data_IF_378679776411
#
_entry.id   IF_378679776411
#
_cell.length_a   1.000
_cell.length_b   1.000
_cell.length_c   1.000
_cell.angle_alpha   90.00
_cell.angle_beta   90.00
_cell.angle_gamma   90.00
#
_symmetry.space_group_name_H-M   'P 1'
#
loop_
_entity.id
_entity.type
_entity.pdbx_description
1 polymer ?
#
# COMPACT_ATOMS: atom_id res chain seq x y z
N UNK A 1 10.96 56.40 61.17
CA UNK A 1 9.95 55.92 60.25
C UNK A 1 9.67 55.54 58.44
N UNK A 2 10.38 54.76 58.00
CA UNK A 2 10.06 53.76 57.03
C UNK A 2 9.07 54.13 56.06
N UNK A 3 9.76 54.52 54.57
CA UNK A 3 9.20 53.17 53.89
C UNK A 3 10.15 53.70 52.19
N UNK A 4 11.01 52.42 52.61
CA UNK A 4 11.57 52.69 50.76
C UNK A 4 10.22 51.86 49.78
N UNK A 5 10.72 52.62 48.53
CA UNK A 5 10.01 52.09 47.60
C UNK A 5 10.83 51.82 46.35
N UNK A 6 11.43 50.74 46.02
CA UNK A 6 12.21 50.44 44.66
C UNK A 6 11.05 50.33 43.69
N UNK A 7 10.83 50.88 42.70
CA UNK A 7 9.74 50.53 41.20
C UNK A 7 10.94 49.69 40.38
N UNK A 8 10.93 48.63 40.20
CA UNK A 8 11.92 47.86 39.65
C UNK A 8 11.41 47.86 38.14
N UNK A 9 12.11 48.58 37.43
CA UNK A 9 11.90 48.73 35.94
C UNK A 9 11.55 46.82 35.87
N UNK A 10 10.92 46.04 35.20
CA UNK A 10 10.61 44.46 34.69
C UNK A 10 10.72 45.35 33.22
N UNK A 11 11.90 45.01 32.47
CA UNK A 11 11.91 44.78 31.35
C UNK A 11 11.80 43.43 30.84
N UNK A 12 10.85 43.26 30.76
CA UNK A 12 10.09 41.66 29.77
C UNK A 12 11.16 41.83 28.50
N UNK A 13 11.95 41.23 28.14
CA UNK A 13 12.90 40.84 26.82
C UNK A 13 12.08 39.56 26.34
N UNK A 14 11.01 40.15 25.59
CA UNK A 14 10.68 39.38 24.49
C UNK A 14 11.26 38.86 23.66
N UNK A 15 11.55 37.67 24.03
CA UNK A 15 12.52 36.69 23.26
C UNK A 15 11.56 36.04 22.21
N UNK A 16 11.23 36.97 21.14
CA UNK A 16 10.69 36.06 20.00
C UNK A 16 11.77 34.76 19.46
N UNK A 17 11.33 33.79 20.09
CA UNK A 17 11.72 32.19 19.26
C UNK A 17 11.35 32.33 17.90
N UNK A 18 12.15 33.11 17.15
CA UNK A 18 11.51 32.37 15.82
C UNK A 18 12.28 31.39 15.56
N UNK A 19 11.16 30.69 15.39
CA UNK A 19 11.20 28.71 15.25
C UNK A 19 11.99 28.76 13.78
N UNK A 20 13.12 28.15 13.41
CA UNK A 20 13.54 28.72 12.24
C UNK A 20 12.57 27.62 11.30
N UNK A 21 12.19 28.31 9.76
CA UNK A 21 11.45 27.64 9.16
C UNK A 21 12.44 26.78 8.71
N UNK A 22 11.69 25.25 8.85
CA UNK A 22 12.84 24.41 7.99
C UNK A 22 12.92 24.41 6.50
N UNK A 23 13.97 24.60 6.97
CA UNK A 23 14.93 24.23 5.04
C UNK A 23 14.70 22.80 4.78
N UNK A 24 13.19 22.66 4.19
CA UNK A 24 13.24 21.46 3.71
C UNK A 24 14.18 20.45 2.82
N UNK A 25 15.13 19.96 2.91
CA UNK A 25 15.61 19.47 1.94
C UNK A 25 15.45 19.59 0.45
N UNK A 26 15.16 20.06 -0.68
CA UNK A 26 13.84 19.93 -1.90
C UNK A 26 14.35 18.29 -2.13
N UNK A 27 15.43 17.49 -1.77
CA UNK A 27 15.89 16.46 -2.09
C UNK A 27 14.86 15.16 -1.22
N UNK A 28 14.75 15.60 -0.39
CA UNK A 28 13.29 15.14 0.95
C UNK A 28 11.83 15.22 0.40
N UNK A 29 11.78 15.81 -0.66
CA UNK A 29 10.54 16.20 -1.51
C UNK A 29 10.44 14.98 -2.39
N UNK A 30 9.16 14.46 -1.68
CA UNK A 30 8.54 13.13 -2.71
C UNK A 30 8.18 13.68 -4.05
N UNK A 31 9.01 14.06 -4.79
CA UNK A 31 8.78 14.36 -6.35
C UNK A 31 7.99 13.69 -7.44
N UNK A 32 6.90 12.53 -7.01
CA UNK A 32 6.41 11.73 -8.13
C UNK A 32 5.66 12.18 -8.35
N UNK A 33 4.93 12.49 -9.77
CA UNK A 33 3.57 13.18 -10.65
C UNK A 33 3.10 11.99 -11.13
N UNK A 34 3.32 10.51 -11.06
CA UNK A 34 2.59 9.66 -11.31
C UNK A 34 1.83 8.77 -10.46
N UNK A 35 0.28 8.94 -10.81
CA UNK A 35 -0.41 8.50 -9.03
C UNK A 35 -1.22 7.13 -9.59
N UNK A 36 -1.50 6.25 -8.77
CA UNK A 36 -2.36 5.00 -8.95
C UNK A 36 -3.45 5.80 -8.37
N UNK A 37 -5.53 6.08 -8.37
CA UNK A 37 -5.88 5.88 -7.52
C UNK A 37 -7.09 5.23 -7.50
N UNK A 38 -6.95 4.30 -6.37
CA UNK A 38 -7.58 2.99 -6.33
C UNK A 38 -8.82 3.31 -5.47
N UNK A 39 -10.18 3.29 -6.38
CA UNK A 39 -11.12 2.98 -5.31
C UNK A 39 -11.86 1.45 -5.34
N UNK A 40 -12.00 1.10 -3.80
CA UNK A 40 -11.98 -0.25 -3.53
C UNK A 40 -13.64 -0.79 -3.10
N UNK A 41 -14.19 -2.19 -3.76
CA UNK A 41 -15.06 -2.08 -3.66
C UNK A 41 -15.51 -3.54 -2.99
N UNK A 42 -16.71 -3.85 -2.28
CA UNK A 42 -16.84 -5.02 -1.64
C UNK A 42 -18.63 -4.90 -2.25
N UNK A 43 -19.17 -6.20 -2.71
CA UNK A 43 -20.51 -6.24 -3.21
C UNK A 43 -20.92 -4.86 -3.94
N UNK A 44 -19.69 -4.36 -4.60
CA UNK A 44 -20.16 -2.72 -5.59
C UNK A 44 -20.61 -1.57 -4.53
N UNK A 45 -20.12 -1.49 -3.14
CA UNK A 45 -20.02 -0.13 -2.66
C UNK A 45 -18.52 -0.38 -2.10
N UNK A 46 -18.14 1.06 -1.80
CA UNK A 46 -17.12 1.21 -1.16
C UNK A 46 -17.08 0.49 0.20
N UNK A 47 -15.70 -0.04 0.22
CA UNK A 47 -15.42 -0.52 1.84
C UNK A 47 -15.29 0.74 3.17
N UNK A 48 -16.34 0.36 3.82
CA UNK A 48 -15.78 0.57 4.91
C UNK A 48 -15.91 -0.17 6.43
N UNK A 49 -14.38 0.35 7.16
CA UNK A 49 -14.30 -0.84 8.20
C UNK A 49 -14.93 -0.91 9.28
N UNK A 50 -16.10 -0.02 9.30
CA UNK A 50 -17.33 -0.11 10.51
C UNK A 50 -18.37 -1.03 10.17
N UNK A 51 -18.63 -1.81 8.82
CA UNK A 51 -18.94 -2.36 8.66
C UNK A 51 -18.87 -3.66 8.63
N UNK A 52 -19.80 -4.67 8.55
CA UNK A 52 -19.74 -6.34 8.30
C UNK A 52 -19.91 -6.26 7.41
N UNK A 53 -18.94 -7.73 6.45
CA UNK A 53 -19.58 -8.10 5.35
C UNK A 53 -19.27 -9.59 5.49
N UNK A 54 -20.36 -10.15 4.69
CA UNK A 54 -20.28 -11.37 4.25
C UNK A 54 -19.27 -12.15 3.50
N UNK A 55 -18.39 -12.93 3.90
CA UNK A 55 -17.15 -13.32 2.58
C UNK A 55 -17.54 -14.79 2.74
N UNK A 56 -17.80 -15.28 1.79
CA UNK A 56 -18.13 -17.19 1.48
C UNK A 56 -18.75 -17.81 2.97
N UNK A 57 -19.62 -16.88 3.45
CA UNK A 57 -20.90 -17.36 4.91
C UNK A 57 -19.88 -16.92 5.77
N UNK A 58 -18.49 -16.19 5.98
CA UNK A 58 -18.26 -15.73 7.44
C UNK A 58 -18.54 -14.21 7.49
N UNK A 59 -18.81 -13.79 8.93
CA UNK A 59 -18.57 -12.35 8.89
C UNK A 59 -17.40 -11.77 9.28
N UNK A 60 -17.08 -10.49 8.48
CA UNK A 60 -15.86 -9.95 8.81
C UNK A 60 -15.81 -8.23 8.38
N UNK A 61 -15.12 -8.00 9.31
CA UNK A 61 -14.48 -6.58 8.72
C UNK A 61 -13.29 -6.56 8.57
N UNK A 62 -13.00 -5.63 7.74
CA UNK A 62 -11.51 -5.61 7.04
C UNK A 62 -11.13 -4.12 8.08
N UNK A 63 -10.05 -4.37 8.03
CA UNK A 63 -8.83 -3.57 9.33
C UNK A 63 -8.03 -3.07 8.07
N UNK A 64 -7.36 -3.81 7.32
CA UNK A 64 -5.96 -3.28 6.81
C UNK A 64 -5.88 -4.19 5.19
N UNK A 65 -5.53 -3.14 3.77
CA UNK A 65 -5.22 -4.19 2.76
C UNK A 65 -3.79 -2.93 2.41
N UNK A 66 -2.53 -4.10 2.97
CA UNK A 66 -1.15 -3.57 2.43
C UNK A 66 -0.76 -3.63 1.05
N UNK A 67 -0.38 -3.07 0.37
CA UNK A 67 0.14 -2.84 -0.79
C UNK A 67 1.88 -2.47 -1.23
N UNK A 68 2.48 -3.59 -1.69
CA UNK A 68 3.81 -2.71 -1.64
C UNK A 68 4.24 -2.68 -3.33
N UNK A 69 4.28 -1.73 -3.69
CA UNK A 69 4.72 -1.30 -5.19
C UNK A 69 6.18 -0.52 -5.41
N UNK A 70 6.87 -1.67 -6.67
CA UNK A 70 8.05 -1.00 -7.08
C UNK A 70 8.04 -1.10 -8.66
N UNK A 71 9.42 -0.75 -9.26
CA UNK A 71 9.73 -1.42 -10.73
C UNK A 71 9.09 -0.54 -11.27
N UNK A 72 8.44 1.18 -11.16
CA UNK A 72 8.13 1.92 -12.16
C UNK A 72 9.01 1.79 -13.22
N UNK A 73 8.26 1.92 -14.12
CA UNK A 73 8.86 2.05 -15.42
C UNK A 73 7.86 2.68 -16.88
N UNK A 74 8.60 3.42 -17.40
CA UNK A 74 7.84 3.53 -19.04
C UNK A 74 8.62 2.88 -20.09
N UNK A 75 7.85 2.55 -20.83
CA UNK A 75 8.32 1.60 -21.92
C UNK A 75 7.87 2.37 -22.98
N UNK A 76 8.28 2.87 -24.39
CA UNK A 76 7.61 3.15 -25.14
C UNK A 76 6.83 2.27 -26.48
N UNK A 77 5.86 2.93 -27.40
CA UNK A 77 5.43 1.82 -27.96
C UNK A 77 5.81 1.04 -29.39
N UNK A 78 6.93 1.18 -29.47
CA UNK A 78 7.61 1.01 -30.35
C UNK A 78 8.66 -0.17 -29.45
N UNK A 79 8.98 0.00 -28.04
CA UNK A 79 9.74 -1.10 -27.03
C UNK A 79 11.11 -0.68 -27.09
N UNK A 80 11.48 0.35 -27.40
CA UNK A 80 12.76 1.03 -27.86
C UNK A 80 13.74 1.61 -26.82
N UNK A 81 12.61 2.36 -26.10
CA UNK A 81 13.19 3.00 -25.19
C UNK A 81 12.58 2.91 -23.54
N UNK A 82 13.32 2.85 -23.02
CA UNK A 82 12.86 2.46 -21.61
C UNK A 82 13.52 3.61 -20.40
N UNK A 83 11.99 4.18 -19.82
CA UNK A 83 12.57 5.15 -18.59
C UNK A 83 12.24 4.68 -17.36
N UNK A 84 13.39 4.59 -16.66
CA UNK A 84 13.11 4.40 -15.35
C UNK A 84 12.95 5.24 -14.63
N UNK A 85 12.33 4.81 -13.39
CA UNK A 85 11.73 6.15 -12.78
C UNK A 85 12.56 6.06 -11.20
N UNK A 86 13.15 7.11 -11.26
CA UNK A 86 14.42 6.91 -9.78
C UNK A 86 13.68 6.99 -8.01
N UNK A 87 12.33 6.81 -8.32
CA UNK A 87 11.44 6.96 -6.98
C UNK A 87 10.07 6.35 -7.34
N UNK A 88 10.37 4.99 -7.37
CA UNK A 88 9.66 3.69 -7.92
C UNK A 88 8.76 2.96 -6.67
N UNK A 89 9.39 3.12 -5.24
CA UNK A 89 8.82 1.97 -4.01
C UNK A 89 8.07 2.94 -3.63
N UNK A 90 6.47 2.33 -3.20
CA UNK A 90 5.69 2.46 -2.20
C UNK A 90 5.16 1.47 -1.86
N UNK A 91 4.67 1.77 -0.37
CA UNK A 91 3.60 0.71 0.87
C UNK A 91 2.74 1.72 1.12
N UNK A 92 1.28 1.22 1.01
CA UNK A 92 0.27 1.57 1.16
C UNK A 92 -0.32 0.85 1.56
N UNK A 93 -1.33 1.05 2.68
CA UNK A 93 -3.18 0.28 3.45
C UNK A 93 -4.04 1.55 2.48
N UNK A 94 -4.73 0.41 1.25
CA UNK A 94 -5.85 0.97 1.33
C UNK A 94 -7.08 1.46 1.63
N UNK A 95 -7.27 0.68 2.78
CA UNK A 95 -8.27 1.38 3.51
C UNK A 95 -8.47 2.41 3.61
N UNK A 96 -7.00 3.12 4.32
CA UNK A 96 -7.04 4.63 4.54
C UNK A 96 -6.98 5.90 3.30
N UNK A 97 -6.36 5.42 2.16
CA UNK A 97 -5.57 5.92 1.11
C UNK A 97 -6.48 5.55 0.07
N UNK A 98 -6.68 6.29 -0.85
CA UNK A 98 -7.20 6.30 -2.49
C UNK A 98 -6.17 6.97 -3.68
N UNK A 99 -5.16 7.46 -3.16
CA UNK A 99 -4.42 7.97 -3.91
C UNK A 99 -2.95 7.43 -3.58
N UNK A 100 -1.87 7.24 -4.48
CA UNK A 100 -0.43 6.34 -4.10
C UNK A 100 0.39 6.89 -4.70
N UNK A 101 1.10 7.68 -4.69
CA UNK A 101 2.35 7.73 -5.82
C UNK A 101 2.75 6.80 -6.16
N UNK A 102 3.18 6.66 -7.51
CA UNK A 102 3.72 5.06 -8.74
C UNK A 102 4.94 6.06 -8.68
N UNK A 103 5.53 7.22 -9.53
CA UNK A 103 6.86 7.13 -9.62
C UNK A 103 6.88 8.78 -10.78
N UNK A 104 8.05 9.09 -10.99
CA UNK A 104 8.18 10.46 -11.56
C UNK A 104 8.59 10.06 -13.37
N UNK A 105 8.04 10.77 -14.12
CA UNK A 105 8.31 10.82 -15.37
C UNK A 105 8.35 12.48 -15.97
N UNK A 106 9.70 12.67 -16.41
CA UNK A 106 9.91 14.28 -16.86
C UNK A 106 8.58 14.70 -17.80
N UNK A 107 8.64 16.00 -17.48
CA UNK A 107 7.74 17.00 -18.72
C UNK A 107 7.68 16.08 -20.34
N UNK A 108 6.46 15.93 -21.01
CA UNK A 108 6.43 15.10 -21.98
C UNK A 108 5.31 14.60 -22.77
N UNK A 109 4.95 14.24 -24.27
CA UNK A 109 4.23 13.00 -24.43
C UNK A 109 4.99 11.79 -24.44
N UNK A 110 4.01 10.67 -23.86
CA UNK A 110 4.13 9.59 -23.93
C UNK A 110 3.26 8.92 -24.49
N UNK A 111 3.84 7.89 -25.58
CA UNK A 111 2.86 6.52 -26.25
C UNK A 111 3.96 5.64 -26.05
N UNK A 112 3.19 4.50 -25.23
CA UNK A 112 4.19 3.59 -25.03
C UNK A 112 2.92 2.80 -23.51
N UNK A 113 3.63 1.87 -22.66
CA UNK A 113 3.08 1.15 -21.51
C UNK A 113 3.99 2.08 -20.15
N UNK A 114 2.88 2.13 -19.17
CA UNK A 114 3.64 2.20 -17.91
C UNK A 114 3.13 1.14 -17.12
N UNK A 115 4.47 0.44 -16.87
CA UNK A 115 5.20 -0.69 -15.86
C UNK A 115 5.35 -0.47 -14.55
N UNK A 116 5.15 -1.48 -13.74
CA UNK A 116 4.95 -1.56 -12.21
C UNK A 116 4.48 -2.86 -12.25
N UNK A 117 5.23 -3.22 -10.55
CA UNK A 117 5.12 -4.82 -9.88
C UNK A 117 4.41 -4.61 -8.69
N UNK A 118 3.16 -5.30 -8.38
CA UNK A 118 3.16 -5.60 -7.29
C UNK A 118 3.85 -6.53 -6.50
N UNK A 119 5.29 -6.15 -5.30
CA UNK A 119 5.86 -6.58 -4.75
C UNK A 119 7.41 -5.82 -5.05
N UNK A 120 8.55 -6.45 -4.47
CA UNK A 120 9.50 -5.63 -4.53
C UNK A 120 10.96 -6.88 -5.27
N UNK A 121 11.75 -6.28 -5.49
CA UNK A 121 13.05 -7.25 -5.78
C UNK A 121 13.43 -7.55 -4.63
N UNK A 122 14.44 -8.78 -5.03
CA UNK A 122 14.80 -9.63 -3.78
C UNK A 122 16.17 -8.81 -2.61
N UNK A 123 16.51 -7.98 -3.03
CA UNK A 123 17.33 -7.07 -2.25
C UNK A 123 16.23 -6.11 -1.51
N UNK A 124 15.49 -5.36 -2.10
CA UNK A 124 14.32 -4.80 -1.23
C UNK A 124 13.18 -5.24 -0.31
N UNK A 125 13.22 -6.35 -0.91
CA UNK A 125 12.06 -7.98 -0.44
C UNK A 125 12.59 -8.08 1.20
N UNK A 126 13.73 -8.15 1.30
CA UNK A 126 14.89 -8.90 2.64
C UNK A 126 15.19 -7.94 3.37
N UNK A 127 15.34 -6.59 2.98
CA UNK A 127 15.91 -5.82 3.82
C UNK A 127 15.07 -5.44 5.13
N UNK A 128 15.72 -5.52 5.66
CA UNK A 128 14.79 -5.56 7.44
C UNK A 128 14.31 -3.99 7.73
N UNK A 129 12.99 -3.88 8.43
CA UNK A 129 12.56 -2.18 8.53
C UNK A 129 14.18 -1.25 9.48
N UNK A 130 14.72 -1.94 10.12
CA UNK A 130 15.64 -1.24 10.86
C UNK A 130 16.99 -0.91 10.10
N UNK A 131 17.05 -1.60 9.20
CA UNK A 131 17.68 -1.22 8.42
C UNK A 131 17.86 0.15 6.79
N UNK A 132 16.24 0.57 6.89
CA UNK A 132 16.10 1.42 5.74
C UNK A 132 16.30 2.56 6.53
N UNK A 133 16.40 3.64 5.62
CA UNK A 133 16.07 4.87 6.07
C UNK A 133 14.80 5.18 6.79
N UNK A 134 14.92 5.84 8.10
CA UNK A 134 12.89 6.84 7.99
C UNK A 134 12.38 6.89 7.37
N UNK A 135 12.85 7.89 6.13
CA UNK A 135 11.86 7.99 5.12
C UNK A 135 11.29 7.12 3.99
N UNK A 136 11.89 5.85 3.74
CA UNK A 136 11.39 4.57 3.67
C UNK A 136 10.34 4.08 3.75
N UNK A 137 9.13 3.73 2.84
CA UNK A 137 8.15 3.39 3.19
C UNK A 137 8.04 2.24 4.24
N UNK A 138 9.24 1.10 4.08
CA UNK A 138 9.36 -0.22 4.70
C UNK A 138 9.98 0.42 5.47
N UNK A 139 10.05 0.58 6.11
CA UNK A 139 10.90 0.92 7.17
C UNK A 139 9.82 1.21 9.03
N UNK A 140 8.56 1.28 9.12
CA UNK A 140 7.80 1.14 9.80
C UNK A 140 7.19 -0.68 9.63
N UNK A 141 8.24 -1.80 9.49
CA UNK A 141 7.88 -2.65 9.77
C UNK A 141 6.48 -3.51 9.80
N UNK A 142 5.43 -2.69 9.09
CA UNK A 142 3.63 -3.02 8.87
C UNK A 142 3.59 -4.30 7.75
N UNK A 143 4.61 -4.60 7.47
CA UNK A 143 4.39 -5.78 6.19
C UNK A 143 5.77 -6.63 5.97
N UNK A 144 6.63 -6.46 7.57
CA UNK A 144 7.96 -6.98 7.41
C UNK A 144 7.39 -8.80 8.11
N UNK A 145 7.71 -9.59 7.66
CA UNK A 145 7.48 -11.07 8.19
C UNK A 145 8.78 -12.00 8.78
N UNK A 146 9.74 -11.39 9.00
CA UNK A 146 11.05 -11.64 9.11
C UNK A 146 11.72 -12.10 7.78
N UNK A 147 13.08 -12.38 8.44
CA UNK A 147 13.85 -12.61 7.38
C UNK A 147 13.80 -13.86 6.30
N UNK A 148 13.11 -15.04 6.37
CA UNK A 148 12.71 -16.18 5.92
C UNK A 148 11.64 -15.64 4.48
N UNK A 149 10.87 -15.19 5.10
CA UNK A 149 9.75 -14.14 3.72
C UNK A 149 10.04 -12.80 3.28
N UNK A 150 10.41 -11.96 4.10
CA UNK A 150 10.72 -10.70 3.75
C UNK A 150 9.15 -9.73 4.04
N UNK A 151 9.24 -9.00 3.23
CA UNK A 151 8.18 -8.21 3.12
C UNK A 151 7.02 -8.36 2.23
N UNK A 152 5.87 -8.23 3.04
CA UNK A 152 4.42 -8.82 1.90
C UNK A 152 4.67 -7.74 0.61
N UNK A 153 3.92 -8.55 0.10
CA UNK A 153 3.57 -7.57 -1.02
C UNK A 153 2.38 -7.40 -1.48
N UNK A 154 1.78 -8.38 -0.95
CA UNK A 154 -0.22 -7.80 -0.48
C UNK A 154 -0.55 -8.40 0.84
N UNK A 155 -0.97 -8.15 1.83
CA UNK A 155 -1.38 -8.34 2.77
C UNK A 155 -3.08 -7.40 3.01
N UNK A 156 -3.59 -8.56 3.62
CA UNK A 156 -5.14 -8.29 4.06
C UNK A 156 -5.52 -8.87 5.35
N UNK A 157 -5.98 -7.84 6.12
CA UNK A 157 -6.08 -8.38 7.56
C UNK A 157 -7.47 -7.93 8.12
N UNK A 158 -8.36 -8.66 8.71
CA UNK A 158 -9.58 -8.01 9.67
C UNK A 158 -9.62 -8.94 10.48
N UNK A 159 -10.98 -8.86 10.58
CA UNK A 159 -11.97 -9.59 12.16
C UNK A 159 -12.76 -10.66 11.50
N UNK A 160 -12.96 -11.63 12.54
CA UNK A 160 -13.95 -13.00 11.85
C UNK A 160 -15.13 -12.70 13.15
N UNK A 161 -16.43 -12.70 12.84
CA UNK A 161 -17.28 -12.26 13.84
C UNK A 161 -18.43 -13.45 14.10
N UNK A 162 -18.70 -14.17 14.97
CA UNK A 162 -19.66 -15.43 15.23
C UNK A 162 -21.04 -14.35 14.33
N UNK A 163 -21.55 -15.84 13.63
CA UNK A 163 -23.03 -14.90 13.15
C UNK A 163 -24.08 -14.93 14.47
N UNK A 164 -24.04 -15.31 15.31
CA UNK A 164 -24.79 -15.76 16.56
C UNK A 164 -24.68 -14.21 17.00
N UNK A 165 -23.77 -13.30 17.26
CA UNK A 165 -23.58 -11.61 17.85
C UNK A 165 -24.22 -11.01 16.94
N UNK A 166 -25.08 -10.25 17.51
CA UNK A 166 -25.91 -9.03 16.57
C UNK A 166 -25.20 -7.85 16.36
N UNK A 167 -23.92 -7.62 17.15
CA UNK A 167 -23.48 -6.20 17.72
C UNK A 167 -22.24 -6.10 17.10
N UNK A 168 -21.18 -7.49 16.59
CA UNK A 168 -20.30 -7.76 15.85
C UNK A 168 -18.81 -6.44 16.88
N UNK A 169 -19.28 -6.74 17.57
CA UNK A 169 -18.18 -5.93 18.71
C UNK A 169 -16.55 -6.80 18.70
N UNK A 170 -16.90 -8.08 19.41
CA UNK A 170 -15.80 -8.79 19.72
C UNK A 170 -15.57 -9.74 18.71
N UNK A 171 -14.44 -9.75 18.07
CA UNK A 171 -14.53 -10.96 17.35
C UNK A 171 -13.92 -12.03 17.79
N UNK A 172 -14.49 -13.19 16.78
CA UNK A 172 -13.98 -14.54 17.21
C UNK A 172 -12.28 -14.93 17.21
N UNK A 173 -12.03 -14.64 16.11
CA UNK A 173 -10.75 -14.47 15.46
C UNK A 173 -10.42 -13.40 14.53
N UNK A 174 -9.01 -13.40 14.18
CA UNK A 174 -8.35 -12.23 13.38
C UNK A 174 -7.92 -13.52 11.81
N UNK A 175 -8.36 -13.00 11.03
CA UNK A 175 -7.51 -13.26 9.74
C UNK A 175 -6.27 -11.93 9.18
N UNK A 176 -5.70 -12.62 8.70
CA UNK A 176 -4.47 -12.22 7.93
C UNK A 176 -3.68 -13.11 6.94
N UNK A 177 -3.98 -12.63 5.82
CA UNK A 177 -3.48 -13.32 4.54
C UNK A 177 -2.43 -12.85 3.50
N UNK A 178 -1.59 -13.26 3.33
CA UNK A 178 -0.35 -11.94 2.57
C UNK A 178 0.35 -13.40 1.21
N UNK A 179 0.77 -12.42 0.44
CA UNK A 179 1.60 -13.14 -0.37
C UNK A 179 2.96 -12.52 -0.51
N UNK A 180 4.27 -12.80 -0.82
CA UNK A 180 5.64 -12.54 -0.67
C UNK A 180 6.11 -13.86 -1.01
N UNK A 181 7.53 -12.69 -1.20
CA UNK A 181 8.93 -13.42 -1.41
C UNK A 181 9.05 -13.15 -3.17
N UNK A 182 9.86 -13.24 -3.67
CA UNK A 182 10.49 -12.51 -5.25
C UNK A 182 9.61 -13.65 -6.81
N UNK A 183 9.61 -14.61 -6.33
CA UNK A 183 8.92 -15.29 -7.22
C UNK A 183 7.26 -15.24 -7.21
N UNK A 184 6.96 -14.83 -6.37
CA UNK A 184 5.25 -14.42 -6.52
C UNK A 184 4.93 -12.71 -7.27
N UNK A 185 5.93 -12.04 -7.27
CA UNK A 185 5.92 -10.95 -7.71
C UNK A 185 4.67 -10.66 -9.19
N UNK A 186 4.09 -9.93 -9.32
CA UNK A 186 3.05 -9.11 -10.05
C UNK A 186 3.46 -8.46 -11.01
N UNK A 187 3.54 -8.40 -12.28
CA UNK A 187 3.95 -7.16 -13.18
C UNK A 187 2.98 -6.98 -14.02
N UNK A 188 2.46 -5.71 -13.55
CA UNK A 188 1.42 -4.89 -14.19
C UNK A 188 1.83 -3.90 -15.27
N UNK A 189 1.29 -4.32 -16.67
CA UNK A 189 1.82 -3.38 -17.68
C UNK A 189 0.25 -2.73 -18.55
N UNK A 190 0.97 -1.53 -18.68
CA UNK A 190 -0.49 -0.70 -19.19
C UNK A 190 -0.68 0.19 -20.81
N UNK A 191 -0.96 -0.40 -21.52
CA UNK A 191 -0.21 0.87 -22.68
C UNK A 191 -1.57 1.82 -22.76
N UNK A 192 -1.28 3.61 -23.32
CA UNK A 192 -2.05 4.59 -22.77
C UNK A 192 -0.91 5.31 -23.47
N UNK A 193 -2.21 6.89 -24.22
CA UNK A 193 -1.38 7.94 -24.68
C UNK A 193 -1.81 8.89 -23.45
N UNK A 194 -0.55 9.49 -22.89
CA UNK A 194 -0.83 11.03 -21.93
C UNK A 194 0.36 11.42 -22.46
N UNK A 195 -0.17 13.21 -21.48
CA UNK A 195 0.89 14.12 -21.47
C UNK A 195 1.19 14.60 -20.26
N UNK A 196 2.62 14.67 -19.76
CA UNK A 196 3.11 14.96 -18.08
C UNK A 196 3.58 16.76 -18.37
N UNK A 197 2.90 17.23 -17.98
CA UNK A 197 2.92 18.73 -18.06
C UNK A 197 3.84 19.42 -16.74
N UNK A 198 4.64 20.63 -16.77
CA UNK A 198 5.69 21.04 -16.01
C UNK A 198 5.04 20.95 -14.35
N UNK A 199 4.01 20.92 -14.23
CA UNK A 199 3.15 20.90 -12.95
C UNK A 199 2.15 20.21 -12.82
N UNK A 200 2.07 19.14 -13.49
CA UNK A 200 0.44 18.49 -13.67
C UNK A 200 0.86 17.09 -13.06
N UNK A 201 0.02 16.72 -12.44
CA UNK A 201 0.35 14.89 -12.06
C UNK A 201 -0.50 14.66 -13.12
N UNK A 202 -0.08 12.94 -13.26
CA UNK A 202 -1.50 12.01 -14.05
C UNK A 202 -1.60 10.89 -13.51
N UNK A 203 -2.66 10.74 -12.99
CA UNK A 203 -3.80 9.68 -12.29
C UNK A 203 -4.45 8.55 -13.27
N UNK A 204 -3.75 7.40 -12.94
CA UNK A 204 -4.51 6.34 -13.56
C UNK A 204 -5.30 5.49 -12.67
N UNK A 205 -6.68 5.37 -12.83
CA UNK A 205 -7.48 4.87 -12.34
C UNK A 205 -7.38 3.17 -12.08
N UNK A 206 -7.74 2.79 -10.81
CA UNK A 206 -8.07 1.20 -10.62
C UNK A 206 -9.41 1.37 -9.72
N UNK A 207 -10.17 0.07 -10.29
CA UNK A 207 -11.57 -0.41 -9.80
C UNK A 207 -10.89 -1.86 -8.53
N UNK A 208 -10.73 -1.81 -7.66
CA UNK A 208 -10.33 -2.83 -7.07
C UNK A 208 -11.68 -3.29 -6.59
N UNK A 209 -12.73 -4.87 -6.95
CA UNK A 209 -13.32 -5.52 -6.38
C UNK A 209 -12.21 -6.58 -5.35
N UNK A 210 -12.42 -6.11 -3.87
CA UNK A 210 -12.19 -7.05 -2.92
C UNK A 210 -12.97 -8.29 -2.77
N UNK A 211 -14.20 -8.39 -3.38
CA UNK A 211 -15.10 -10.19 -3.37
C UNK A 211 -14.19 -10.90 -3.95
N UNK A 212 -13.31 -10.46 -5.04
CA UNK A 212 -12.79 -11.47 -6.25
C UNK A 212 -11.44 -11.47 -5.46
N UNK A 213 -10.80 -11.14 -4.55
CA UNK A 213 -9.70 -11.74 -3.09
C UNK A 213 -9.83 -13.08 -2.48
N UNK A 214 -11.20 -13.04 -2.58
CA UNK A 214 -11.87 -14.23 -2.00
C UNK A 214 -12.42 -15.14 -2.85
N UNK A 215 -12.38 -14.89 -3.82
CA UNK A 215 -12.70 -15.93 -5.04
C UNK A 215 -12.36 -16.85 -5.19
N UNK A 216 -13.06 -18.09 -5.62
CA UNK A 216 -12.14 -19.54 -6.28
C UNK A 216 -11.88 -19.57 -7.59
N UNK A 217 -11.87 -18.18 -8.43
CA UNK A 217 -11.63 -18.18 -9.81
C UNK A 217 -10.73 -18.99 -10.44
N UNK A 218 -9.83 -19.22 -9.93
CA UNK A 218 -8.57 -20.14 -10.31
C UNK A 218 -8.75 -21.61 -9.29
N UNK A 219 -9.53 -21.49 -8.25
CA UNK A 219 -9.99 -22.69 -7.17
C UNK A 219 -11.13 -22.82 -7.38
N UNK A 220 -11.36 -24.53 -7.44
CA UNK A 220 -12.25 -24.94 -7.18
C UNK A 220 -13.45 -24.45 -5.89
N UNK A 221 -12.71 -23.89 -4.77
CA UNK A 221 -13.24 -23.42 -3.39
C UNK A 221 -12.49 -22.23 -3.42
N UNK A 222 -13.09 -21.14 -3.05
CA UNK A 222 -12.59 -19.80 -2.35
C UNK A 222 -11.91 -19.95 -1.42
N UNK A 223 -11.15 -18.87 -0.77
CA UNK A 223 -10.60 -18.32 0.40
C UNK A 223 -11.60 -17.71 1.47
N UNK A 224 -11.72 -18.71 2.54
CA UNK A 224 -12.84 -18.75 3.28
C UNK A 224 -11.98 -18.19 4.60
N UNK A 225 -12.10 -16.75 5.36
CA UNK A 225 -11.47 -16.53 7.01
C UNK A 225 -11.39 -17.86 7.69
N UNK A 226 -12.56 -18.25 7.92
CA UNK A 226 -12.81 -19.05 9.17
C UNK A 226 -11.92 -20.22 8.87
N UNK A 227 -12.04 -20.72 7.87
CA UNK A 227 -11.16 -22.11 7.73
C UNK A 227 -9.88 -21.72 7.53
N UNK A 228 -9.64 -20.85 6.89
CA UNK A 228 -8.03 -20.64 6.80
C UNK A 228 -8.12 -19.16 6.94
N UNK A 229 -7.67 -18.75 8.43
CA UNK A 229 -7.25 -17.28 9.10
C UNK A 229 -5.93 -16.79 8.82
N UNK A 230 -5.07 -17.54 8.55
CA UNK A 230 -3.41 -17.21 8.21
C UNK A 230 -2.85 -18.06 6.46
N UNK A 231 -2.75 -17.30 6.02
CA UNK A 231 -1.97 -17.53 4.93
C UNK A 231 -0.41 -16.48 4.90
N UNK A 232 0.85 -17.04 5.29
CA UNK A 232 2.08 -16.76 5.70
C UNK A 232 2.87 -16.78 4.36
N UNK A 233 2.41 -17.32 3.43
CA UNK A 233 3.39 -17.08 2.09
C UNK A 233 4.77 -18.09 2.33
N UNK A 234 4.82 -19.02 3.23
CA UNK A 234 5.76 -20.10 3.99
C UNK A 234 6.62 -20.49 3.10
N UNK A 235 7.95 -20.54 2.17
CA UNK A 235 7.86 -21.65 0.84
C UNK A 235 8.12 -22.81 1.41
N UNK A 236 8.43 -22.97 3.17
CA UNK A 236 8.69 -24.28 3.49
C UNK A 236 7.76 -25.02 3.67
N UNK A 237 6.48 -24.60 3.77
CA UNK A 237 5.42 -24.74 3.97
C UNK A 237 4.52 -25.05 2.65
N UNK A 238 4.66 -25.96 1.69
CA UNK A 238 3.74 -25.72 0.40
C UNK A 238 2.28 -25.88 0.83
N UNK A 239 1.42 -25.99 1.62
CA UNK A 239 0.09 -25.81 1.62
C UNK A 239 -0.28 -24.21 1.66
N UNK A 240 0.38 -23.37 2.70
CA UNK A 240 0.19 -22.53 3.05
C UNK A 240 0.71 -21.66 1.63
N UNK A 241 1.71 -22.19 1.10
CA UNK A 241 2.84 -21.24 -0.20
C UNK A 241 1.71 -21.92 -1.47
N UNK A 242 0.54 -22.86 -1.36
CA UNK A 242 -0.35 -22.60 -2.60
C UNK A 242 -0.98 -22.07 -2.40
N UNK A 243 -1.78 -21.41 -1.26
CA UNK A 243 -2.81 -20.85 -0.86
C UNK A 243 -2.74 -19.24 -1.12
N UNK A 244 -0.75 -18.66 -0.52
CA UNK A 244 -0.52 -17.92 -1.07
C UNK A 244 -0.34 -17.33 -2.86
N UNK A 245 -0.09 -18.30 -3.54
CA UNK A 245 -0.13 -18.56 -5.06
C UNK A 245 -1.52 -17.87 -5.39
N UNK A 246 -2.69 -18.96 -4.98
CA UNK A 246 -4.03 -18.36 -5.29
C UNK A 246 -4.38 -16.91 -4.78
N UNK A 247 -4.11 -16.77 -3.63
CA UNK A 247 -4.19 -15.33 -3.09
C UNK A 247 -3.69 -14.32 -4.26
N UNK A 248 -2.68 -14.56 -4.82
CA UNK A 248 -1.95 -13.41 -5.81
C UNK A 248 -2.35 -13.67 -7.01
N UNK A 249 -3.13 -14.84 -7.45
CA UNK A 249 -3.63 -15.03 -9.22
C UNK A 249 -4.87 -14.29 -8.78
N UNK A 250 -5.65 -14.21 -7.71
CA UNK A 250 -6.83 -12.84 -7.35
C UNK A 250 -6.50 -11.88 -7.37
N UNK A 251 -5.76 -11.79 -6.88
CA UNK A 251 -5.31 -9.93 -6.36
C UNK A 251 -4.87 -9.34 -8.23
N UNK A 252 -4.30 -10.27 -8.31
CA UNK A 252 -3.60 -10.00 -9.39
C UNK A 252 -4.95 -9.90 -10.63
N UNK A 253 -5.67 -10.37 -10.57
CA UNK A 253 -7.42 -10.03 -11.50
C UNK A 253 -7.41 -8.95 -11.30
N UNK A 254 -7.64 -8.11 -10.61
CA UNK A 254 -7.99 -6.88 -9.90
C UNK A 254 -7.44 -5.95 -10.02
N UNK A 255 -5.89 -5.81 -10.06
CA UNK A 255 -5.42 -4.71 -10.14
C UNK A 255 -4.71 -4.22 -12.01
N UNK A 256 -6.23 -3.75 -12.49
CA UNK A 256 -6.38 -3.78 -13.80
C UNK A 256 -6.67 -2.09 -13.70
N UNK A 257 -6.08 -1.57 -14.74
CA UNK A 257 -6.23 -0.37 -14.77
C UNK A 257 -7.57 -0.11 -15.86
N UNK A 258 -8.30 0.90 -15.54
CA UNK A 258 -9.64 1.66 -16.31
C UNK A 258 -9.23 2.51 -17.54
N UNK A 259 -9.36 2.42 -18.35
CA UNK A 259 -9.68 3.02 -19.59
C UNK A 259 -10.27 5.04 -19.13
#
# INVERSE_FOLDING_TARGET
>A
MKKLILLVLVSTLFTACEDPIPVVDPTALDNRNIYIRAYKYYDGAIIDTSTVYEVNGDLVKFDHIYVTLSGARFVSYDEKDTTFTESDLTMIDLIGNSEVKLAYLPSGNYNGSIEYNIGLDSARAFTAPEQLEPTNPLSKGLVWNGSDVGHSFFQIEGRIFNPADSVFTTPEANFNWRFATPDLIVMKSEKRNFNVGSNKDVFIVMDIDVDNFFSGIFSLIGLSPSTMNIINSDPADAIDYDLAKILRDNVSSEFEFKL
#
